data_IF_497198902305
#
_entry.id   IF_497198902305
#
_cell.length_a   1.000
_cell.length_b   1.000
_cell.length_c   1.000
_cell.angle_alpha   90.00
_cell.angle_beta   90.00
_cell.angle_gamma   90.00
#
_symmetry.space_group_name_H-M   'P 1'
#
loop_
_entity.id
_entity.type
_entity.pdbx_description
1 polymer ?
#
# COMPACT_ATOMS: atom_id res chain seq x y z
N UNK A 1 20.33 1.43 28.00
CA UNK A 1 20.24 0.30 26.76
C UNK A 1 18.82 0.47 26.19
N UNK A 2 18.27 1.36 26.28
CA UNK A 2 16.79 1.08 25.24
C UNK A 2 17.15 2.48 23.97
N UNK A 3 17.39 1.83 22.45
CA UNK A 3 17.27 2.68 21.52
C UNK A 3 17.43 1.53 20.11
N UNK A 4 17.63 0.46 20.28
CA UNK A 4 17.98 0.20 19.10
C UNK A 4 16.68 -0.58 17.97
N UNK A 5 15.13 -0.64 18.71
CA UNK A 5 14.39 -0.89 18.45
C UNK A 5 13.92 -0.17 16.96
N UNK A 6 14.02 1.61 17.32
CA UNK A 6 13.67 2.07 16.29
C UNK A 6 14.58 2.34 15.14
N UNK A 7 15.62 2.03 14.70
CA UNK A 7 16.91 1.94 14.04
C UNK A 7 16.12 0.82 12.75
N UNK A 8 15.78 -0.28 13.07
CA UNK A 8 15.32 -0.88 11.98
C UNK A 8 14.59 -0.65 11.41
N UNK A 9 13.31 0.09 11.58
CA UNK A 9 12.27 0.78 11.37
C UNK A 9 12.43 1.49 10.13
N UNK A 10 13.08 2.04 11.14
CA UNK A 10 13.75 3.72 10.00
C UNK A 10 14.68 3.59 8.98
N UNK A 11 15.06 2.20 9.57
CA UNK A 11 16.17 1.66 8.32
C UNK A 11 15.31 1.47 6.98
N UNK A 12 14.74 0.55 7.47
CA UNK A 12 13.94 -0.21 6.34
C UNK A 12 13.11 0.77 5.60
N UNK A 13 12.46 1.86 6.24
CA UNK A 13 11.76 2.48 5.81
C UNK A 13 12.88 4.06 4.65
N UNK A 14 13.50 3.86 4.98
CA UNK A 14 14.96 4.68 4.11
C UNK A 14 15.39 3.83 2.84
N UNK A 15 15.41 2.70 3.47
CA UNK A 15 15.62 1.59 2.36
C UNK A 15 14.44 1.18 1.33
N UNK A 16 13.47 1.11 1.68
CA UNK A 16 12.20 1.21 0.88
C UNK A 16 11.87 2.54 0.23
N UNK A 17 12.18 3.77 0.56
CA UNK A 17 12.07 4.86 0.30
C UNK A 17 13.49 4.83 -1.07
N UNK A 18 14.34 4.79 -0.58
CA UNK A 18 15.59 4.40 -2.09
C UNK A 18 15.08 3.50 -2.92
N UNK A 19 13.95 2.38 -2.51
CA UNK A 19 14.06 0.77 -3.52
C UNK A 19 13.29 2.02 -4.38
N UNK A 20 12.03 2.93 -4.07
CA UNK A 20 11.41 3.65 -5.31
C UNK A 20 12.26 4.32 -5.89
N UNK A 21 13.44 4.61 -5.79
CA UNK A 21 14.38 5.70 -6.68
C UNK A 21 14.83 4.73 -7.77
N UNK A 22 15.45 3.63 -7.08
CA UNK A 22 16.03 2.75 -7.71
C UNK A 22 14.64 1.74 -8.75
N UNK A 23 13.85 1.85 -8.53
CA UNK A 23 13.01 0.67 -9.10
C UNK A 23 12.26 1.33 -10.87
N UNK A 24 12.79 2.01 -11.38
CA UNK A 24 12.74 1.58 -12.92
C UNK A 24 13.93 1.46 -13.35
N UNK A 25 14.72 1.37 -12.32
CA UNK A 25 16.39 0.43 -12.80
C UNK A 25 16.37 -1.39 -12.89
N UNK A 26 15.30 -1.32 -11.68
CA UNK A 26 14.71 -2.61 -11.04
C UNK A 26 13.92 -3.55 -12.02
N UNK A 27 13.12 -3.37 -12.70
CA UNK A 27 11.67 -3.32 -13.50
C UNK A 27 12.16 -4.85 -13.62
N UNK A 28 12.66 -5.89 -13.60
CA UNK A 28 12.67 -7.04 -14.21
C UNK A 28 13.53 -7.95 -13.05
N UNK A 29 13.81 -7.63 -11.63
CA UNK A 29 14.49 -7.64 -10.92
C UNK A 29 13.40 -8.11 -9.68
N UNK A 30 13.58 -10.11 -9.75
CA UNK A 30 12.72 -10.94 -8.68
C UNK A 30 13.11 -10.54 -7.01
N UNK A 31 13.91 -9.14 -6.98
CA UNK A 31 14.10 -8.58 -5.35
C UNK A 31 13.06 -8.16 -5.37
N UNK A 32 12.69 -6.98 -5.81
CA UNK A 32 11.66 -6.20 -5.41
C UNK A 32 10.75 -6.81 -4.92
N UNK A 33 9.99 -7.88 -5.07
CA UNK A 33 8.95 -8.98 -4.68
C UNK A 33 9.29 -9.74 -3.65
N UNK A 34 10.55 -10.56 -3.43
CA UNK A 34 10.64 -11.29 -2.77
C UNK A 34 11.46 -10.52 -1.29
N UNK A 35 11.99 -9.71 -1.42
CA UNK A 35 12.50 -8.85 -0.69
C UNK A 35 11.98 -7.34 0.24
N UNK A 36 11.48 -6.86 -0.81
CA UNK A 36 10.54 -5.10 -0.76
C UNK A 36 9.47 -5.45 -0.44
N UNK A 37 8.43 -6.46 -0.35
CA UNK A 37 7.08 -6.66 -0.40
C UNK A 37 6.64 -7.13 0.92
N UNK A 38 7.29 -8.25 1.46
CA UNK A 38 7.67 -8.89 2.50
C UNK A 38 7.93 -7.92 3.70
N UNK A 39 8.88 -7.09 3.52
CA UNK A 39 9.79 -5.58 4.65
C UNK A 39 8.35 -4.81 4.51
N UNK A 40 7.35 -4.15 3.39
CA UNK A 40 6.69 -3.82 3.37
C UNK A 40 5.34 -3.71 4.26
N UNK A 41 4.98 -5.12 3.64
CA UNK A 41 3.87 -5.80 4.62
C UNK A 41 4.14 -5.98 6.31
N UNK A 42 5.67 -6.21 6.83
CA UNK A 42 5.95 -6.11 8.24
C UNK A 42 5.84 -4.63 8.33
N UNK A 43 6.34 -3.30 7.84
CA UNK A 43 5.97 -2.16 8.46
C UNK A 43 4.79 -1.32 8.60
N UNK A 44 3.94 -2.17 7.40
CA UNK A 44 2.18 -2.27 7.51
C UNK A 44 1.75 -2.29 8.97
N UNK A 45 2.47 -3.51 9.96
CA UNK A 45 1.60 -3.78 10.79
C UNK A 45 2.72 -2.83 12.03
N UNK A 46 3.54 -2.12 11.58
CA UNK A 46 4.24 -1.18 12.51
C UNK A 46 3.29 -0.39 13.82
N UNK A 47 3.28 -0.13 15.13
CA UNK A 47 2.42 0.24 16.25
C UNK A 47 2.52 1.75 15.83
N UNK A 48 3.19 2.43 15.08
CA UNK A 48 3.40 3.92 14.62
C UNK A 48 2.86 4.10 13.46
N UNK A 49 1.28 4.81 13.46
CA UNK A 49 0.77 5.25 12.49
C UNK A 49 1.14 5.60 10.86
N UNK A 50 2.52 6.68 11.32
CA UNK A 50 3.31 7.80 10.27
C UNK A 50 4.13 6.29 9.22
N UNK A 51 4.36 5.24 10.16
CA UNK A 51 5.30 4.05 9.37
C UNK A 51 4.76 3.46 8.61
N UNK A 52 3.10 2.99 9.15
CA UNK A 52 2.36 2.21 8.46
C UNK A 52 2.40 3.03 7.04
N UNK A 53 1.51 4.28 7.31
CA UNK A 53 1.15 5.25 6.14
C UNK A 53 2.54 5.81 4.99
N UNK A 54 3.88 5.58 5.32
CA UNK A 54 5.13 5.59 4.75
C UNK A 54 5.06 4.55 4.42
N UNK A 55 4.87 3.50 4.53
CA UNK A 55 5.03 2.03 3.94
C UNK A 55 4.02 1.21 3.27
N UNK A 56 2.54 1.88 3.04
CA UNK A 56 1.91 2.19 2.44
C UNK A 56 1.73 2.63 0.99
N UNK A 57 2.87 3.99 1.12
CA UNK A 57 3.03 5.25 -0.08
C UNK A 57 4.24 4.27 -1.11
N UNK A 58 4.97 4.07 -0.35
CA UNK A 58 5.58 2.95 -0.93
C UNK A 58 5.76 2.10 -1.44
N UNK A 59 4.67 1.14 -1.29
CA UNK A 59 4.12 0.25 -1.88
C UNK A 59 2.90 0.41 -3.38
N UNK A 60 2.47 2.26 -3.01
CA UNK A 60 1.39 2.58 -4.12
C UNK A 60 2.83 3.16 -5.40
N UNK A 61 4.28 3.81 -4.97
CA UNK A 61 5.21 3.80 -5.67
C UNK A 61 5.74 2.69 -6.37
N UNK A 62 5.65 1.75 -5.82
CA UNK A 62 6.25 0.14 -6.37
C UNK A 62 4.70 -0.60 -7.24
N UNK A 63 3.88 -0.37 -6.97
CA UNK A 63 2.89 -1.03 -7.85
C UNK A 63 3.14 -1.13 -9.29
N UNK A 64 3.58 0.10 -9.92
CA UNK A 64 3.59 -0.21 -11.40
C UNK A 64 4.47 -1.69 -11.25
N UNK A 65 5.80 -1.59 -11.01
CA UNK A 65 6.80 -2.33 -11.25
C UNK A 65 6.45 -3.78 -10.40
N UNK A 66 5.18 -4.17 -9.72
CA UNK A 66 5.06 -5.39 -9.59
C UNK A 66 4.05 -6.00 -10.37
N UNK A 67 3.33 -5.75 -10.84
CA UNK A 67 1.53 -5.43 -11.62
C UNK A 67 2.15 -6.72 -12.92
N UNK A 68 3.28 -7.20 -12.85
CA UNK A 68 3.84 -8.23 -14.05
C UNK A 68 3.01 -9.17 -14.15
N UNK A 69 2.32 -9.85 -13.24
CA UNK A 69 1.50 -11.12 -13.03
C UNK A 69 0.27 -10.87 -12.37
N UNK A 70 -0.46 -11.40 -12.34
CA UNK A 70 -2.32 -11.69 -11.78
C UNK A 70 -1.86 -12.20 -10.49
N UNK A 71 -0.75 -12.64 -10.10
CA UNK A 71 -0.84 -13.47 -8.82
C UNK A 71 0.02 -12.03 -7.67
N UNK A 72 0.45 -11.33 -8.36
CA UNK A 72 1.37 -10.40 -7.67
C UNK A 72 0.44 -8.94 -7.54
N UNK A 73 -0.42 -9.34 -8.54
CA UNK A 73 -1.69 -7.65 -8.31
C UNK A 73 -2.75 -8.27 -6.98
N UNK A 74 -2.63 -9.28 -6.81
CA UNK A 74 -3.35 -10.15 -5.43
C UNK A 74 -2.78 -9.58 -4.27
N UNK A 75 -1.29 -9.71 -4.72
CA UNK A 75 -0.41 -9.19 -2.84
C UNK A 75 -0.84 -7.57 -2.98
N UNK A 76 -0.55 -7.21 -4.35
CA UNK A 76 -0.77 -5.46 -3.88
C UNK A 76 -1.91 -5.13 -3.66
N UNK A 77 -3.09 -5.72 -3.87
CA UNK A 77 -4.74 -5.35 -3.61
C UNK A 77 -4.94 -5.78 -2.30
N UNK A 78 -4.21 -6.58 -1.61
CA UNK A 78 -4.17 -7.46 0.12
C UNK A 78 -3.52 -6.14 1.08
N UNK A 79 -2.48 -5.56 0.40
CA UNK A 79 -1.89 -4.50 1.31
C UNK A 79 -2.37 -3.16 1.39
N UNK A 80 -3.40 -2.74 0.31
CA UNK A 80 -4.46 -1.96 0.61
C UNK A 80 -5.25 -1.80 1.24
N UNK A 81 -6.07 -3.11 1.04
CA UNK A 81 -7.37 -3.57 1.52
C UNK A 81 -7.26 -3.90 3.09
N UNK A 82 -5.62 -3.68 3.71
CA UNK A 82 -5.57 -4.04 5.15
C UNK A 82 -5.03 -2.85 6.07
N UNK A 83 -5.07 -1.64 4.77
CA UNK A 83 -4.99 -0.37 5.39
C UNK A 83 -5.85 0.38 5.45
N UNK A 84 -7.04 -0.10 4.48
CA UNK A 84 -8.35 0.59 4.77
C UNK A 84 -9.21 0.41 6.11
N UNK A 85 -8.69 -0.62 6.79
CA UNK A 85 -9.34 -0.54 7.95
C UNK A 85 -8.30 0.39 9.10
N UNK A 86 -7.32 0.86 8.77
CA UNK A 86 -6.28 1.02 9.83
C UNK A 86 -6.84 2.51 10.61
N UNK A 87 -6.79 2.55 11.90
CA UNK A 87 -7.43 3.17 12.89
C UNK A 87 -6.58 5.18 12.40
N UNK A 88 -5.88 4.92 11.89
CA UNK A 88 -4.70 6.39 12.03
C UNK A 88 -5.03 6.70 10.23
N UNK A 89 -5.85 7.87 10.14
CA UNK A 89 -6.64 8.40 9.04
C UNK A 89 -5.13 8.57 7.77
N UNK A 90 -4.36 8.97 8.01
CA UNK A 90 -3.31 9.36 6.91
C UNK A 90 -3.33 8.02 6.46
N UNK A 91 -3.02 6.58 7.25
CA UNK A 91 -2.39 5.29 6.43
C UNK A 91 -4.38 4.95 5.62
N UNK A 92 -5.22 4.94 6.15
CA UNK A 92 -6.04 4.60 5.41
C UNK A 92 -6.17 5.81 4.21
N UNK A 93 -6.27 7.01 4.01
CA UNK A 93 -6.16 7.83 3.01
C UNK A 93 -5.13 7.65 2.01
N UNK A 94 -3.78 7.17 2.55
CA UNK A 94 -2.97 6.57 1.76
C UNK A 94 -3.21 5.51 0.78
N UNK A 95 -3.85 4.72 1.81
CA UNK A 95 -4.14 3.28 0.91
C UNK A 95 -5.26 3.34 -0.17
N UNK A 96 -6.34 4.39 -0.28
CA UNK A 96 -7.48 5.18 -1.18
C UNK A 96 -6.74 5.62 -2.17
N UNK A 97 -6.03 6.90 -2.11
CA UNK A 97 -4.97 7.02 -3.21
C UNK A 97 -4.07 5.81 -3.51
N UNK A 98 -3.41 4.98 -2.97
CA UNK A 98 -3.16 3.83 -3.90
C UNK A 98 -4.06 3.25 -4.35
N UNK A 99 -5.45 2.92 -4.47
CA UNK A 99 -5.91 1.76 -5.35
C UNK A 99 -6.27 2.64 -6.23
N UNK A 100 -6.30 4.13 -5.95
CA UNK A 100 -7.50 4.92 -7.31
C UNK A 100 -5.72 4.65 -8.21
N UNK A 101 -4.89 5.28 -7.96
CA UNK A 101 -3.36 5.07 -8.59
C UNK A 101 -3.18 3.77 -9.64
N UNK A 102 -3.51 2.50 -8.82
CA UNK A 102 -3.25 1.53 -9.26
C UNK A 102 -4.39 0.52 -10.15
N UNK A 103 -5.58 1.22 -9.63
CA UNK A 103 -6.83 0.67 -10.02
C UNK A 103 -6.79 -0.50 -11.36
N UNK A 104 -5.91 0.44 -12.74
CA UNK A 104 -5.75 -0.34 -14.13
C UNK A 104 -4.91 -1.80 -13.89
N UNK A 105 -4.16 -2.26 -12.69
CA UNK A 105 -3.54 -3.25 -12.08
C UNK A 105 -4.57 -4.59 -11.83
N UNK A 106 -5.82 -4.43 -11.45
CA UNK A 106 -6.66 -5.52 -11.29
C UNK A 106 -7.27 -5.73 -12.08
N UNK A 107 -7.69 -7.33 -11.59
CA UNK A 107 -8.58 -8.04 -13.03
C UNK A 107 -10.08 -7.61 -12.22
N UNK A 108 -11.02 -7.76 -13.33
CA UNK A 108 -12.50 -7.39 -13.26
C UNK A 108 -12.96 -8.49 -11.94
N UNK A 109 -12.25 -10.10 -11.60
CA UNK A 109 -12.49 -10.13 -10.57
C UNK A 109 -12.34 -10.50 -9.42
N UNK A 110 -11.03 -9.52 -9.22
CA UNK A 110 -10.82 -8.98 -7.87
C UNK A 110 -11.13 -7.79 -7.20
N UNK A 111 -11.66 -6.71 -8.67
CA UNK A 111 -12.75 -5.39 -8.54
C UNK A 111 -13.86 -5.73 -7.41
N UNK A 112 -14.26 -6.83 -8.37
CA UNK A 112 -15.82 -7.13 -7.81
C UNK A 112 -16.13 -7.60 -6.59
N UNK A 113 -14.98 -8.36 -6.31
CA UNK A 113 -15.35 -9.38 -4.84
C UNK A 113 -14.45 -8.68 -3.82
N UNK A 114 -13.50 -7.96 -4.45
CA UNK A 114 -12.75 -7.68 -3.14
C UNK A 114 -12.20 -6.05 -3.02
N UNK A 115 -12.04 -5.06 -4.20
CA UNK A 115 -11.82 -3.79 -3.97
C UNK A 115 -13.44 -3.30 -4.20
N UNK A 116 -14.18 -3.32 -4.58
CA UNK A 116 -15.44 -2.78 -4.20
C UNK A 116 -15.86 -3.43 -2.83
N UNK A 117 -16.25 -4.53 -2.60
CA UNK A 117 -16.57 -4.42 -0.66
C UNK A 117 -15.92 -3.63 0.14
N UNK A 118 -14.75 -3.83 -0.31
CA UNK A 118 -13.33 -3.18 0.70
C UNK A 118 -13.67 -1.26 0.75
N UNK A 119 -13.96 -0.66 -0.43
CA UNK A 119 -14.38 0.51 -0.84
C UNK A 119 -15.65 1.49 -0.33
N UNK A 120 -16.69 0.03 -0.77
CA UNK A 120 -18.37 0.62 -0.09
C UNK A 120 -18.42 1.03 1.84
N UNK A 121 -17.63 0.47 2.36
CA UNK A 121 -17.71 0.79 3.81
C UNK A 121 -17.19 2.65 3.99
N UNK A 122 -15.74 2.94 3.20
CA UNK A 122 -15.72 4.15 3.11
C UNK A 122 -16.29 5.15 2.88
N UNK A 123 -17.30 5.17 1.65
CA UNK A 123 -17.87 6.47 1.49
C UNK A 123 -19.09 6.95 2.61
N UNK A 124 -18.69 6.45 4.36
CA UNK A 124 -18.86 6.67 5.36
C UNK A 124 -18.27 7.37 6.36
N UNK A 125 -16.80 6.86 5.60
CA UNK A 125 -16.03 7.20 6.86
C UNK A 125 -15.94 8.49 7.70
N UNK A 126 -15.96 9.29 8.62
CA UNK A 126 -15.40 9.97 9.41
C UNK A 126 -14.74 11.34 8.69
N UNK A 127 -13.25 10.84 7.74
CA UNK A 127 -12.73 11.96 7.22
C UNK A 127 -13.66 12.20 6.06
N UNK A 128 -13.91 13.13 5.37
CA UNK A 128 -14.28 13.65 4.03
C UNK A 128 -13.52 13.37 2.94
N UNK A 129 -12.09 13.29 3.14
CA UNK A 129 -11.17 13.26 1.93
C UNK A 129 -11.14 12.21 1.49
N UNK A 130 -11.86 10.70 2.59
CA UNK A 130 -11.80 9.73 2.04
C UNK A 130 -13.14 9.21 1.62
N UNK A 131 -14.13 9.83 2.11
CA UNK A 131 -15.42 9.78 1.77
C UNK A 131 -15.10 9.94 -0.20
N UNK A 132 -14.69 11.43 0.06
CA UNK A 132 -15.09 12.01 -1.79
C UNK A 132 -13.86 11.06 -2.34
N UNK A 133 -12.63 10.56 -1.98
CA UNK A 133 -11.89 9.73 -2.50
C UNK A 133 -12.40 8.21 -3.19
N UNK A 134 -12.95 7.76 -2.09
CA UNK A 134 -13.80 6.56 -2.24
C UNK A 134 -15.20 6.59 -2.75
N UNK A 135 -15.66 7.33 -3.35
CA UNK A 135 -16.63 8.15 -4.34
C UNK A 135 -16.06 8.17 -5.97
N UNK A 136 -15.06 9.03 -6.03
CA UNK A 136 -14.20 9.14 -7.10
C UNK A 136 -13.83 7.83 -7.56
N UNK A 137 -13.54 6.55 -6.88
CA UNK A 137 -13.24 5.89 -7.48
C UNK A 137 -14.06 4.27 -7.45
N UNK A 138 -15.10 4.68 -7.30
CA UNK A 138 -16.50 4.10 -7.16
C UNK A 138 -17.32 4.58 -8.42
N UNK A 139 -16.97 5.01 -9.33
CA UNK A 139 -17.45 6.32 -9.92
C UNK A 139 -17.03 5.53 -11.81
#
# INVERSE_FOLDING_TARGET
MKNFTHTVAAVQEASARALVDFAPLLQSSPLLIRDAVPALASLQQHRDGAIRTNATICLCKLAPFIASSPQKSVLLLSGFLRMLKDPFVPSRLAAVRGLYSSVSVFTPVQSAMQLLPGLAPLTIDQDCNIREMALQLLR
#
